data_IF_731511781198
#
_entry.id   IF_731511781198
#
_cell.length_a   1.000
_cell.length_b   1.000
_cell.length_c   1.000
_cell.angle_alpha   90.00
_cell.angle_beta   90.00
_cell.angle_gamma   90.00
#
_symmetry.space_group_name_H-M   'P 1'
#
loop_
_entity.id
_entity.type
_entity.pdbx_description
1 polymer ?
#
# COMPACT_ATOMS: atom_id res chain seq x y z
N UNK A 1 17.33 -17.61 0.21
CA UNK A 1 16.50 -16.59 0.34
C UNK A 1 15.23 -17.02 -0.49
N UNK A 2 13.96 -16.68 -0.07
CA UNK A 2 12.59 -16.97 -0.82
C UNK A 2 12.70 -16.42 -2.16
N UNK A 3 11.89 -17.14 -2.77
CA UNK A 3 11.60 -16.92 -4.67
C UNK A 3 10.28 -16.70 -4.76
N UNK A 4 9.13 -15.86 -4.90
CA UNK A 4 7.84 -16.13 -4.88
C UNK A 4 7.10 -15.53 -5.91
N UNK A 5 7.08 -16.54 -7.50
CA UNK A 5 6.30 -16.27 -8.71
C UNK A 5 4.59 -15.86 -8.40
N UNK A 6 4.51 -14.91 -9.27
CA UNK A 6 3.26 -14.25 -9.98
C UNK A 6 2.88 -14.49 -11.20
N UNK A 7 1.88 -14.56 -11.62
CA UNK A 7 1.53 -14.94 -13.41
C UNK A 7 0.79 -13.87 -13.17
N UNK A 8 0.04 -13.81 -14.82
CA UNK A 8 -1.21 -13.22 -15.28
C UNK A 8 -1.99 -14.49 -15.60
N UNK A 9 -1.74 -15.98 -15.93
CA UNK A 9 -2.95 -16.95 -15.49
C UNK A 9 -4.22 -16.91 -15.01
N UNK A 10 -4.64 -15.62 -13.76
CA UNK A 10 -5.54 -15.13 -13.44
C UNK A 10 -5.17 -13.41 -13.25
N UNK A 11 -6.15 -12.64 -13.70
CA UNK A 11 -6.17 -11.24 -13.21
C UNK A 11 -5.70 -10.69 -11.93
N UNK A 12 -6.17 -11.65 -11.01
CA UNK A 12 -5.98 -11.02 -10.21
C UNK A 12 -4.14 -11.22 -9.15
N UNK A 13 -3.93 -12.03 -10.28
CA UNK A 13 -2.09 -12.64 -9.66
C UNK A 13 -0.95 -11.51 -10.51
N UNK A 14 -1.71 -10.46 -11.62
CA UNK A 14 -1.25 -9.43 -12.53
C UNK A 14 -1.39 -8.75 -11.61
N UNK A 15 -2.56 -8.29 -10.72
CA UNK A 15 -2.84 -7.18 -9.99
C UNK A 15 -2.38 -7.26 -8.53
N UNK A 16 -1.80 -8.16 -8.27
CA UNK A 16 -0.81 -8.79 -7.14
C UNK A 16 0.72 -7.95 -6.83
N UNK A 17 0.77 -7.80 -8.45
CA UNK A 17 2.30 -7.09 -9.07
C UNK A 17 2.13 -5.58 -9.04
N UNK A 18 0.88 -5.27 -9.33
CA UNK A 18 0.61 -3.75 -9.41
C UNK A 18 0.81 -3.05 -7.86
N UNK A 19 -0.01 -4.12 -7.26
CA UNK A 19 -0.04 -3.57 -5.68
C UNK A 19 1.05 -3.88 -4.99
N UNK A 20 1.98 -5.04 -5.35
CA UNK A 20 3.19 -4.99 -4.65
C UNK A 20 4.18 -3.97 -5.35
N UNK A 21 4.07 -3.16 -6.29
CA UNK A 21 4.90 -1.87 -6.87
C UNK A 21 4.82 -1.07 -6.22
N UNK A 22 3.07 -0.81 -6.12
CA UNK A 22 2.57 0.50 -5.25
C UNK A 22 2.98 0.81 -3.73
N UNK A 23 3.07 -0.21 -3.25
CA UNK A 23 3.14 -0.14 -1.72
C UNK A 23 4.47 0.82 -1.62
N UNK A 24 4.17 1.48 -0.29
CA UNK A 24 5.82 1.83 0.40
C UNK A 24 6.29 0.70 1.34
N UNK A 25 7.80 1.66 1.30
CA UNK A 25 8.28 -0.05 2.29
C UNK A 25 7.80 -0.13 3.48
N UNK A 26 7.81 -1.22 3.64
CA UNK A 26 7.18 -1.84 5.22
C UNK A 26 5.69 -2.20 4.87
N UNK A 27 4.79 -1.29 3.80
CA UNK A 27 3.76 -1.99 3.76
C UNK A 27 3.40 -3.08 3.46
N UNK A 28 2.35 -4.12 3.74
CA UNK A 28 2.01 -5.27 3.83
C UNK A 28 1.55 -5.72 2.32
N UNK A 29 1.79 -7.22 2.00
CA UNK A 29 0.55 -7.52 0.74
C UNK A 29 0.66 -9.20 1.18
N UNK A 30 -0.53 -9.94 0.95
CA UNK A 30 -0.72 -11.07 0.82
C UNK A 30 -0.35 -11.71 -0.30
N UNK A 31 0.09 -12.63 -0.24
CA UNK A 31 0.35 -13.90 -2.28
C UNK A 31 -0.08 -15.04 -1.28
N UNK A 32 -0.69 -15.41 -2.31
CA UNK A 32 -0.91 -17.16 -1.84
C UNK A 32 -0.74 -17.97 -2.79
N UNK A 33 -0.59 -19.41 -2.55
CA UNK A 33 -0.02 -20.23 -3.40
C UNK A 33 -0.87 -21.80 -2.86
N UNK A 34 -1.73 -22.54 -4.53
CA UNK A 34 -1.95 -23.71 -4.00
C UNK A 34 -0.66 -24.47 -3.36
N UNK A 35 -0.98 -25.57 -2.79
CA UNK A 35 0.28 -26.62 -2.26
C UNK A 35 0.92 -27.31 -3.19
N UNK A 36 0.95 -27.51 -4.34
CA UNK A 36 1.67 -28.54 -5.29
C UNK A 36 2.70 -27.43 -5.88
N UNK A 37 2.05 -26.05 -5.75
CA UNK A 37 3.28 -24.85 -6.55
C UNK A 37 3.96 -24.18 -5.14
N UNK A 38 4.41 -25.19 -3.67
CA UNK A 38 5.26 -25.02 -3.40
C UNK A 38 6.28 -25.55 -3.67
N UNK A 39 7.96 -25.41 -3.39
CA UNK A 39 9.05 -26.38 -3.74
C UNK A 39 9.01 -27.03 -1.72
N UNK A 40 9.39 -28.44 -1.96
CA UNK A 40 8.95 -29.27 -0.68
C UNK A 40 9.28 -28.91 1.18
N UNK A 41 10.79 -27.97 0.43
CA UNK A 41 11.35 -27.03 1.62
C UNK A 41 10.55 -26.47 2.22
N UNK A 42 10.53 -25.46 1.34
CA UNK A 42 9.34 -24.35 1.95
C UNK A 42 8.20 -24.84 2.78
N UNK A 43 7.27 -26.01 1.68
CA UNK A 43 6.45 -26.14 2.72
C UNK A 43 6.61 -26.94 4.11
N UNK A 44 7.52 -27.55 4.30
CA UNK A 44 8.44 -27.99 5.72
C UNK A 44 8.78 -26.96 6.48
N UNK A 45 9.24 -25.98 6.23
CA UNK A 45 9.08 -24.44 6.99
C UNK A 45 8.06 -23.69 7.40
N UNK A 46 6.97 -23.62 7.02
CA UNK A 46 6.15 -23.02 6.80
C UNK A 46 5.18 -22.83 8.23
N UNK A 47 4.91 -24.47 9.03
CA UNK A 47 4.34 -24.70 10.12
C UNK A 47 4.79 -24.55 11.21
N UNK A 48 6.09 -23.94 10.94
CA UNK A 48 7.48 -23.84 12.06
C UNK A 48 7.77 -22.28 12.53
N UNK A 49 6.84 -21.64 11.30
CA UNK A 49 6.50 -19.93 11.46
C UNK A 49 8.49 -19.34 11.06
N UNK A 50 9.32 -20.40 10.39
CA UNK A 50 10.97 -20.51 9.99
C UNK A 50 11.15 -19.47 8.97
N UNK A 51 10.36 -19.15 8.36
CA UNK A 51 10.45 -18.02 7.20
C UNK A 51 9.67 -16.88 8.06
N UNK A 52 9.47 -16.56 9.33
CA UNK A 52 9.17 -14.78 9.33
C UNK A 52 10.28 -13.89 9.52
N UNK A 53 10.85 -13.48 9.05
CA UNK A 53 12.06 -11.92 8.75
C UNK A 53 12.86 -12.34 7.31
N UNK A 54 12.40 -13.61 6.96
CA UNK A 54 13.15 -13.90 5.69
C UNK A 54 13.54 -12.84 4.62
N UNK A 55 14.05 -12.93 4.09
CA UNK A 55 14.16 -11.93 2.35
C UNK A 55 13.55 -13.01 1.62
N UNK A 56 12.48 -12.22 0.94
CA UNK A 56 12.18 -12.86 -0.81
C UNK A 56 12.03 -11.73 -1.81
N UNK A 57 12.06 -12.49 -2.79
CA UNK A 57 11.90 -11.64 -3.99
C UNK A 57 11.03 -12.21 -5.14
N UNK A 58 10.02 -10.63 -5.02
CA UNK A 58 8.69 -11.15 -5.95
C UNK A 58 8.86 -11.18 -7.39
N UNK A 59 8.70 -12.11 -8.64
CA UNK A 59 8.83 -12.30 -9.68
C UNK A 59 7.58 -11.75 -10.15
N UNK A 60 7.68 -11.76 -11.89
CA UNK A 60 6.37 -11.81 -12.14
C UNK A 60 6.66 -12.94 -13.29
N UNK A 61 5.99 -13.87 -13.97
CA UNK A 61 6.01 -14.51 -14.85
C UNK A 61 4.79 -14.53 -15.85
N UNK A 62 5.17 -14.52 -17.22
CA UNK A 62 3.98 -13.70 -17.75
C UNK A 62 3.61 -15.78 -18.88
N UNK A 63 1.94 -15.88 -19.00
CA UNK A 63 1.69 -16.63 -19.82
C UNK A 63 2.63 -17.21 -21.41
N UNK A 64 2.38 -18.15 -21.85
CA UNK A 64 2.44 -18.64 -23.34
C UNK A 64 2.18 -18.10 -24.18
N UNK A 65 1.26 -17.05 -24.26
CA UNK A 65 0.78 -16.37 -25.26
C UNK A 65 1.63 -14.56 -25.10
N UNK A 66 2.33 -14.59 -24.28
CA UNK A 66 3.05 -13.32 -24.18
C UNK A 66 3.74 -13.06 -24.71
N UNK A 67 4.19 -12.19 -25.45
CA UNK A 67 5.55 -11.77 -26.61
C UNK A 67 6.73 -12.59 -25.72
N UNK A 68 7.16 -12.47 -24.67
CA UNK A 68 8.42 -13.16 -23.76
C UNK A 68 7.83 -13.81 -22.82
N UNK A 69 7.30 -15.52 -23.62
CA UNK A 69 6.45 -16.27 -22.38
C UNK A 69 7.51 -16.83 -21.29
N UNK A 70 6.96 -16.99 -20.34
CA UNK A 70 7.83 -17.65 -19.31
C UNK A 70 8.70 -16.91 -18.45
N UNK A 71 9.75 -15.92 -19.32
CA UNK A 71 10.20 -15.18 -18.51
C UNK A 71 10.42 -14.53 -17.73
N UNK A 72 11.11 -14.80 -15.92
CA UNK A 72 10.91 -14.34 -14.77
C UNK A 72 11.46 -12.59 -14.60
N UNK A 73 10.33 -11.85 -14.75
CA UNK A 73 11.07 -10.67 -14.42
C UNK A 73 10.87 -10.25 -12.95
N UNK A 74 12.04 -9.77 -12.35
CA UNK A 74 12.04 -9.59 -11.26
C UNK A 74 11.45 -8.11 -10.49
N UNK A 75 10.18 -8.17 -9.84
CA UNK A 75 9.70 -7.34 -9.24
C UNK A 75 10.15 -6.26 -8.14
N UNK A 76 10.17 -6.91 -6.89
CA UNK A 76 10.53 -6.25 -5.77
C UNK A 76 10.72 -7.41 -4.64
N UNK A 77 11.97 -6.47 -3.90
CA UNK A 77 12.18 -7.23 -2.99
C UNK A 77 10.94 -7.15 -1.45
N UNK A 78 10.86 -8.30 -0.95
CA UNK A 78 9.93 -7.98 -0.15
C UNK A 78 10.76 -8.78 1.51
N UNK A 79 10.35 -8.38 2.65
CA UNK A 79 10.40 -9.52 3.75
C UNK A 79 9.26 -10.46 4.34
N UNK A 80 9.37 -11.60 4.49
CA UNK A 80 8.21 -12.33 4.74
C UNK A 80 8.05 -12.22 6.07
N UNK A 81 6.77 -11.55 6.50
CA UNK A 81 6.39 -11.02 7.86
C UNK A 81 5.91 -12.47 8.02
N UNK A 82 5.08 -13.45 7.50
CA UNK A 82 3.68 -14.76 8.01
C UNK A 82 3.98 -15.47 7.27
N UNK A 83 4.21 -16.56 6.96
CA UNK A 83 3.53 -17.58 6.19
C UNK A 83 2.92 -18.93 7.18
N UNK A 84 1.75 -19.14 6.52
CA UNK A 84 0.30 -19.73 7.16
C UNK A 84 -0.01 -21.11 5.92
N UNK A 85 -0.27 -21.80 6.46
CA UNK A 85 -1.03 -22.63 6.23
C UNK A 85 -2.82 -23.28 6.15
N UNK A 86 -3.53 -22.58 5.47
CA UNK A 86 -4.88 -22.63 5.63
C UNK A 86 -5.66 -22.96 4.38
N UNK A 87 -6.54 -24.64 4.81
CA UNK A 87 -6.78 -25.76 4.11
C UNK A 87 -5.22 -25.98 3.13
N UNK A 88 -5.58 -26.26 1.54
CA UNK A 88 -4.46 -26.38 0.74
C UNK A 88 -4.16 -25.34 0.20
N UNK A 89 -4.43 -24.29 0.67
CA UNK A 89 -3.45 -22.92 0.45
C UNK A 89 -2.35 -22.35 1.26
N UNK A 90 -1.24 -21.97 0.94
CA UNK A 90 -0.23 -21.37 1.30
C UNK A 90 -0.40 -20.02 1.39
N UNK A 91 -0.12 -18.72 2.32
CA UNK A 91 -0.35 -17.58 2.94
C UNK A 91 0.43 -16.86 2.76
N UNK A 92 1.15 -15.99 2.15
CA UNK A 92 2.55 -15.33 2.89
C UNK A 92 2.14 -13.98 2.87
N UNK A 93 2.24 -13.41 4.29
CA UNK A 93 2.32 -12.05 4.13
C UNK A 93 3.88 -11.41 4.17
N UNK A 94 3.85 -10.49 3.47
CA UNK A 94 4.89 -10.16 2.96
C UNK A 94 4.98 -8.39 2.93
N UNK A 95 6.11 -8.16 3.78
CA UNK A 95 6.35 -6.16 3.55
C UNK A 95 7.23 -6.01 2.76
N UNK A 96 6.64 -4.74 1.81
CA UNK A 96 7.61 -4.33 0.70
C UNK A 96 8.89 -4.07 1.10
N UNK A 97 9.75 -4.19 0.52
CA UNK A 97 11.34 -3.32 0.30
C UNK A 97 12.06 -2.78 -0.42
N UNK A 98 12.75 -2.96 -1.42
CA UNK A 98 13.63 -2.27 -2.83
C UNK A 98 13.17 -2.75 -3.39
N UNK A 99 13.07 -2.02 -4.89
CA UNK A 99 12.98 -2.24 -6.27
C UNK A 99 14.27 -3.21 -6.48
N UNK A 100 14.21 -3.79 -7.34
CA UNK A 100 14.98 -4.41 -8.06
C UNK A 100 15.85 -3.95 -9.01
N UNK A 101 17.22 -3.89 -9.27
CA UNK A 101 18.16 -3.76 -9.91
C UNK A 101 19.38 -4.45 -10.54
N UNK A 102 19.25 -4.49 -11.94
CA UNK A 102 20.20 -5.59 -12.41
C UNK A 102 20.14 -7.13 -12.84
N UNK A 103 19.14 -7.51 -11.85
CA UNK A 103 19.07 -8.83 -12.19
C UNK A 103 18.05 -9.53 -13.47
N UNK A 104 18.62 -10.71 -13.85
CA UNK A 104 17.71 -11.23 -14.83
C UNK A 104 17.27 -12.23 -14.74
N UNK A 105 16.30 -13.28 -15.26
CA UNK A 105 15.90 -14.28 -15.72
C UNK A 105 16.62 -15.61 -15.40
N UNK A 106 18.06 -15.35 -15.75
CA UNK A 106 18.88 -16.72 -15.67
C UNK A 106 19.76 -16.53 -14.41
N UNK A 107 19.71 -14.82 -13.85
CA UNK A 107 20.14 -15.16 -12.32
C UNK A 107 19.49 -15.81 -11.39
N UNK A 108 18.08 -15.26 -11.64
CA UNK A 108 17.47 -16.08 -11.00
C UNK A 108 16.89 -17.89 -11.13
N UNK A 109 16.80 -18.02 -12.38
CA UNK A 109 16.88 -19.60 -12.46
C UNK A 109 17.92 -20.46 -12.25
N UNK A 110 19.61 -19.40 -12.28
CA UNK A 110 20.56 -20.25 -11.22
C UNK A 110 20.61 -19.95 -10.16
N UNK A 111 20.01 -19.38 -9.16
CA UNK A 111 19.82 -19.87 -7.92
C UNK A 111 18.66 -20.62 -7.40
N UNK A 112 18.15 -21.15 -8.03
CA UNK A 112 16.85 -22.28 -7.74
C UNK A 112 17.98 -23.97 -7.80
N UNK A 113 17.89 -24.29 -6.70
CA UNK A 113 18.15 -25.94 -6.56
C UNK A 113 18.02 -26.60 -7.54
N UNK A 114 19.00 -27.95 -8.33
CA UNK A 114 18.76 -28.40 -9.62
C UNK A 114 17.02 -29.36 -9.67
N UNK A 115 16.48 -29.43 -8.44
CA UNK A 115 15.06 -30.10 -8.61
C UNK A 115 14.50 -29.37 -8.84
N UNK A 116 14.27 -28.18 -8.87
CA UNK A 116 13.57 -27.17 -8.15
C UNK A 116 13.64 -26.48 -10.23
N UNK A 117 14.15 -26.48 -10.43
CA UNK A 117 14.77 -26.19 -11.97
C UNK A 117 13.96 -26.44 -12.57
N UNK A 118 14.18 -27.85 -12.69
CA UNK A 118 13.27 -28.50 -13.86
C UNK A 118 11.78 -28.52 -13.44
N UNK A 119 11.50 -27.57 -12.30
CA UNK A 119 9.73 -27.73 -12.16
C UNK A 119 9.30 -25.80 -12.21
N UNK A 120 10.27 -25.13 -12.66
CA UNK A 120 9.97 -23.72 -12.62
C UNK A 120 9.25 -23.62 -14.20
N UNK A 121 8.50 -22.16 -14.09
CA UNK A 121 7.43 -22.21 -15.14
C UNK A 121 8.60 -21.90 -16.43
N UNK A 122 8.15 -22.76 -17.83
CA UNK A 122 8.90 -22.70 -18.95
C UNK A 122 7.93 -23.05 -20.40
N UNK A 123 8.39 -22.74 -21.39
CA UNK A 123 7.94 -22.83 -22.19
C UNK A 123 7.02 -24.41 -22.92
N UNK A 124 5.86 -24.25 -23.58
CA UNK A 124 5.22 -25.72 -23.70
C UNK A 124 6.33 -26.34 -24.63
N UNK A 125 6.06 -27.42 -24.08
CA UNK A 125 7.25 -28.44 -25.31
C UNK A 125 8.64 -28.88 -24.26
N UNK A 126 9.04 -27.81 -23.36
CA UNK A 126 10.50 -27.96 -23.15
C UNK A 126 9.77 -28.82 -21.35
N UNK A 127 8.69 -29.55 -21.06
CA UNK A 127 7.90 -30.45 -20.73
C UNK A 127 8.43 -30.61 -18.83
N UNK A 128 8.07 -29.88 -18.01
CA UNK A 128 8.57 -30.22 -16.31
C UNK A 128 7.48 -31.39 -16.51
N UNK A 129 7.67 -32.22 -16.61
CA UNK A 129 7.43 -33.89 -16.14
C UNK A 129 6.67 -33.94 -14.80
N UNK A 130 6.82 -32.78 -13.86
CA UNK A 130 7.21 -33.18 -12.42
C UNK A 130 6.10 -31.86 -11.46
N UNK A 131 5.28 -31.14 -12.42
CA UNK A 131 4.46 -30.38 -12.26
C UNK A 131 5.16 -29.00 -11.55
N UNK A 132 4.43 -27.63 -12.07
CA UNK A 132 5.37 -26.20 -12.38
C UNK A 132 5.06 -25.73 -10.65
N UNK A 133 6.67 -25.05 -10.08
CA UNK A 133 6.12 -24.79 -8.74
C UNK A 133 6.72 -22.97 -8.99
N UNK A 134 5.90 -21.99 -8.20
CA UNK A 134 6.02 -20.78 -7.78
C UNK A 134 6.49 -19.97 -7.01
N UNK A 135 6.96 -20.68 -5.77
CA UNK A 135 7.87 -20.31 -4.56
C UNK A 135 8.89 -21.91 -4.73
N UNK A 136 10.13 -21.27 -4.71
CA UNK A 136 11.46 -22.24 -3.85
C UNK A 136 12.28 -21.10 -3.50
N UNK A 137 13.24 -21.70 -3.08
CA UNK A 137 14.51 -21.32 -2.29
C UNK A 137 15.37 -21.42 -3.04
N UNK A 138 16.17 -19.87 -3.34
CA UNK A 138 16.96 -19.54 -3.92
C UNK A 138 18.62 -19.37 -3.11
N UNK A 139 19.80 -19.95 -3.83
CA UNK A 139 20.57 -19.77 -2.90
C UNK A 139 21.86 -18.84 -2.84
N UNK A 140 21.41 -17.72 -3.67
CA UNK A 140 22.28 -16.43 -3.46
C UNK A 140 21.66 -15.06 -2.52
N UNK A 141 22.56 -14.88 -2.55
CA UNK A 141 22.08 -13.51 -1.42
C UNK A 141 22.16 -12.30 -2.94
N UNK A 142 21.27 -11.58 -3.01
CA UNK A 142 20.75 -10.44 -3.65
C UNK A 142 20.69 -8.82 -3.22
N UNK A 143 21.78 -8.75 -2.34
CA UNK A 143 21.62 -7.57 -1.31
C UNK A 143 22.00 -6.70 -2.43
N UNK A 144 22.82 -6.97 -3.06
CA UNK A 144 23.66 -5.67 -4.31
C UNK A 144 22.33 -4.97 -5.07
N UNK A 145 21.33 -6.30 -5.26
CA UNK A 145 20.38 -5.68 -6.28
C UNK A 145 19.37 -5.15 -5.96
N UNK A 146 19.43 -4.46 -4.31
CA UNK A 146 18.38 -3.51 -3.83
C UNK A 146 18.53 -1.64 -4.35
N UNK A 147 16.91 -1.87 -4.94
CA UNK A 147 17.45 0.03 -4.89
C UNK A 147 15.69 1.15 -4.53
N UNK A 148 16.14 1.79 -4.11
CA UNK A 148 14.71 2.81 -3.40
C UNK A 148 14.52 3.66 -4.58
N UNK A 149 15.61 4.18 -5.36
CA UNK A 149 15.00 5.22 -6.61
C UNK A 149 13.83 4.71 -7.23
N UNK A 150 12.99 5.97 -7.97
CA UNK A 150 12.22 5.64 -9.01
C UNK A 150 12.57 5.21 -10.60
N UNK A 151 13.76 5.80 -10.97
CA UNK A 151 14.67 5.23 -11.76
C UNK A 151 14.27 3.52 -12.09
N UNK A 152 14.88 3.19 -11.09
CA UNK A 152 14.31 1.42 -10.75
C UNK A 152 13.54 0.99 -11.07
N UNK A 153 11.78 1.50 -9.97
CA UNK A 153 10.70 1.60 -10.59
C UNK A 153 10.18 1.65 -11.55
N UNK A 154 10.83 2.56 -12.33
CA UNK A 154 10.61 2.87 -13.78
C UNK A 154 10.79 1.57 -14.86
N UNK A 155 12.20 1.45 -14.78
CA UNK A 155 13.25 0.15 -15.33
C UNK A 155 12.72 -1.47 -15.09
N UNK A 156 11.69 -1.58 -13.40
CA UNK A 156 10.85 -2.81 -13.61
C UNK A 156 9.88 -2.73 -14.16
N UNK A 157 9.28 -1.34 -14.37
CA UNK A 157 7.60 -1.44 -15.01
C UNK A 157 7.78 -1.30 -16.30
N UNK A 158 9.27 -0.67 -17.23
CA UNK A 158 9.03 -1.38 -18.43
C UNK A 158 9.31 -2.58 -18.63
N UNK A 159 10.42 -3.12 -17.95
CA UNK A 159 10.40 -4.71 -18.21
C UNK A 159 8.75 -5.25 -18.59
N UNK A 160 7.91 -4.76 -17.38
CA UNK A 160 6.31 -5.48 -17.60
C UNK A 160 5.67 -4.65 -18.29
N UNK A 161 5.63 -3.96 -19.07
CA UNK A 161 5.06 -2.75 -19.91
C UNK A 161 5.23 -3.67 -21.38
N UNK A 162 6.51 -4.87 -21.29
CA UNK A 162 6.39 -5.96 -22.25
C UNK A 162 5.15 -6.88 -22.73
N UNK A 163 4.37 -7.05 -21.67
CA UNK A 163 4.09 -7.92 -21.47
C UNK A 163 2.21 -7.19 -21.57
N UNK A 164 1.56 -8.00 -22.33
CA UNK A 164 0.05 -7.15 -22.69
C UNK A 164 -0.70 -7.15 -21.57
N UNK A 165 -0.45 -7.97 -20.59
CA UNK A 165 -1.55 -7.86 -19.23
C UNK A 165 -1.09 -6.61 -18.73
N UNK A 166 -0.07 -5.87 -19.01
CA UNK A 166 0.17 -4.21 -18.02
C UNK A 166 0.44 -3.77 -19.18
N UNK A 167 0.22 -3.75 -20.01
CA UNK A 167 0.25 -2.67 -21.53
C UNK A 167 -1.10 -2.74 -22.33
N UNK A 168 -1.50 -1.99 -21.40
CA UNK A 168 -3.66 -2.03 -21.98
C UNK A 168 -3.58 -0.13 -21.79
N UNK A 169 -4.39 0.35 -22.57
CA UNK A 169 -4.90 1.35 -22.48
C UNK A 169 -5.51 1.76 -20.91
N UNK A 170 -5.94 1.27 -19.96
CA UNK A 170 -5.94 1.17 -18.49
C UNK A 170 -5.04 0.86 -17.84
N UNK A 171 -3.63 0.39 -18.12
CA UNK A 171 -2.98 0.11 -16.98
C UNK A 171 -1.95 1.01 -16.80
N UNK A 172 -1.67 1.63 -15.45
CA UNK A 172 -0.83 2.36 -15.35
C UNK A 172 -0.09 1.78 -14.10
N UNK A 173 1.12 2.00 -13.92
CA UNK A 173 2.42 1.94 -12.79
C UNK A 173 2.06 2.56 -11.76
N UNK A 174 1.86 2.66 -10.62
CA UNK A 174 2.32 3.28 -9.17
C UNK A 174 2.72 3.06 -8.23
N UNK A 175 3.50 4.36 -7.41
CA UNK A 175 3.85 3.83 -5.98
C UNK A 175 4.08 5.15 -5.25
N UNK A 176 3.43 4.86 -4.04
CA UNK A 176 3.84 6.15 -2.98
C UNK A 176 4.96 6.13 -2.81
N UNK A 177 5.34 7.65 -3.34
CA UNK A 177 6.67 8.24 -2.64
C UNK A 177 6.71 8.72 -1.65
N UNK A 178 5.53 9.18 -0.36
CA UNK A 178 5.97 9.44 0.87
C UNK A 178 4.45 9.91 1.18
N UNK A 179 4.19 10.22 2.78
CA UNK A 179 3.30 10.62 3.33
C UNK A 179 3.96 11.77 4.15
N UNK A 180 3.51 12.75 4.26
CA UNK A 180 4.14 13.70 4.93
C UNK A 180 2.85 14.75 5.54
N UNK A 181 3.48 15.78 6.61
CA UNK A 181 3.03 16.72 7.43
C UNK A 181 2.30 18.13 6.49
N UNK A 182 1.48 18.41 6.15
CA UNK A 182 1.58 19.68 5.86
C UNK A 182 1.34 20.78 6.83
N UNK A 183 2.54 21.68 6.88
CA UNK A 183 2.56 22.88 7.57
C UNK A 183 1.92 24.02 7.16
N UNK A 184 0.91 24.68 7.84
CA UNK A 184 0.28 25.96 7.42
C UNK A 184 1.21 27.23 7.07
N UNK A 185 2.57 26.75 7.24
CA UNK A 185 3.80 27.84 6.73
C UNK A 185 4.57 27.63 5.60
N UNK A 186 4.53 26.28 4.91
CA UNK A 186 5.30 25.64 4.30
C UNK A 186 4.81 26.02 2.51
N UNK A 187 4.86 27.06 2.07
CA UNK A 187 3.96 28.17 0.78
C UNK A 187 5.92 27.79 0.40
N UNK A 188 6.59 28.07 1.03
CA UNK A 188 7.67 28.42 0.39
C UNK A 188 8.82 26.87 0.76
N UNK A 189 9.19 25.96 0.05
CA UNK A 189 10.33 25.16 -0.64
C UNK A 189 11.16 24.20 0.83
N UNK A 190 10.45 24.16 2.00
CA UNK A 190 10.81 23.68 3.24
C UNK A 190 9.94 21.98 3.04
N UNK A 191 10.22 21.09 2.30
CA UNK A 191 9.86 19.68 2.19
C UNK A 191 9.51 19.54 3.40
N UNK A 192 8.37 18.59 3.55
CA UNK A 192 8.45 17.61 5.33
C UNK A 192 9.32 16.52 5.20
N UNK A 193 10.10 15.86 6.13
CA UNK A 193 10.15 14.83 6.16
C UNK A 193 9.55 13.77 5.49
N UNK A 194 9.97 12.90 5.11
CA UNK A 194 8.90 11.21 4.81
C UNK A 194 8.59 10.58 6.04
N UNK A 195 7.12 10.49 6.90
CA UNK A 195 7.25 9.83 7.60
C UNK A 195 7.60 8.44 7.27
N UNK A 196 8.29 7.72 8.13
CA UNK A 196 8.77 5.79 8.49
C UNK A 196 7.22 5.30 8.52
N UNK A 197 7.30 4.41 8.04
CA UNK A 197 6.39 3.02 8.11
C UNK A 197 6.70 2.07 9.21
N UNK A 198 6.06 2.34 10.12
CA UNK A 198 6.29 1.49 11.57
C UNK A 198 5.68 0.00 11.43
N UNK A 199 6.36 -1.44 11.43
CA UNK A 199 5.36 -2.32 11.69
C UNK A 199 4.23 -2.48 10.25
N UNK A 200 4.58 -1.28 9.43
CA UNK A 200 3.44 -1.52 8.16
C UNK A 200 2.65 -0.59 7.86
N UNK A 201 2.60 0.41 8.70
CA UNK A 201 1.51 0.94 9.27
C UNK A 201 2.28 2.80 9.63
N UNK A 202 1.64 4.04 8.77
CA UNK A 202 2.11 5.16 9.16
C UNK A 202 2.07 5.53 10.28
N UNK A 203 2.41 5.91 11.21
CA UNK A 203 2.45 6.90 12.15
C UNK A 203 2.00 8.33 12.26
N UNK A 204 1.07 8.52 12.59
CA UNK A 204 0.46 10.19 12.15
C UNK A 204 -0.13 10.41 13.74
N UNK A 205 0.12 11.96 13.54
CA UNK A 205 -0.58 12.79 14.99
C UNK A 205 -2.23 13.04 14.23
N UNK A 206 -2.82 12.76 15.41
CA UNK A 206 -4.45 13.76 15.05
C UNK A 206 -4.33 14.60 15.07
N UNK A 207 -5.18 15.53 14.33
CA UNK A 207 -5.92 16.29 13.85
C UNK A 207 -4.68 17.43 13.22
N UNK A 208 -3.84 16.75 12.22
CA UNK A 208 -2.85 17.32 11.55
C UNK A 208 -3.75 16.89 10.27
N UNK A 209 -2.98 17.53 9.21
CA UNK A 209 -3.21 17.48 7.63
C UNK A 209 -1.49 17.11 7.07
N UNK A 210 -2.02 15.77 6.53
CA UNK A 210 -1.20 15.04 5.61
C UNK A 210 -1.61 15.37 4.08
N UNK A 211 -0.23 15.12 3.36
CA UNK A 211 -0.45 14.86 1.82
C UNK A 211 0.70 13.47 1.62
N UNK A 212 -0.25 12.80 0.76
CA UNK A 212 0.19 11.60 0.04
C UNK A 212 0.79 12.08 -1.03
N UNK A 213 1.85 11.78 -1.17
CA UNK A 213 2.17 12.07 -2.86
C UNK A 213 2.34 10.50 -3.80
N UNK A 214 2.12 10.34 -4.50
CA UNK A 214 2.36 9.06 -5.60
C UNK A 214 2.79 9.29 -6.51
N UNK A 215 3.77 8.41 -6.97
CA UNK A 215 3.86 8.69 -8.49
C UNK A 215 3.32 7.57 -9.50
N UNK A 216 2.84 8.04 -10.59
CA UNK A 216 2.17 7.52 -11.84
C UNK A 216 3.17 7.36 -12.84
N UNK A 217 3.30 6.46 -13.72
CA UNK A 217 3.68 5.88 -15.01
C UNK A 217 2.64 5.17 -15.46
N UNK A 218 2.44 6.22 -16.58
CA UNK A 218 1.59 5.27 -17.75
C UNK A 218 2.89 4.78 -19.01
N UNK A 219 2.84 3.71 -19.15
CA UNK A 219 3.79 3.25 -20.09
C UNK A 219 2.69 2.63 -21.64
N UNK A 220 1.73 2.61 -21.71
CA UNK A 220 0.87 2.43 -22.46
C UNK A 220 0.99 4.01 -23.91
N UNK A 221 1.07 3.50 -24.98
CA UNK A 221 1.52 4.51 -26.47
C UNK A 221 0.33 3.74 -26.75
N UNK A 222 -0.96 4.36 -27.25
CA UNK A 222 -2.25 4.28 -28.37
C UNK A 222 -1.13 4.01 -29.61
N UNK A 223 -1.54 2.92 -30.03
CA UNK A 223 -0.44 3.13 -31.76
C UNK A 223 -0.55 4.32 -32.40
N UNK A 224 0.33 4.96 -32.80
CA UNK A 224 -0.29 6.10 -33.06
C UNK A 224 -0.49 6.06 -34.49
N UNK A 225 -1.95 6.82 -34.58
CA UNK A 225 -2.91 6.97 -35.01
C UNK A 225 -2.31 7.08 -36.94
N UNK A 226 -2.79 6.22 -37.51
CA UNK A 226 -1.90 6.17 -39.14
C UNK A 226 -2.54 7.16 -39.87
N UNK A 227 -1.32 8.05 -40.39
CA UNK A 227 -2.10 9.41 -40.83
C UNK A 227 -1.89 9.21 -42.10
N UNK A 228 -3.46 8.81 -42.39
CA UNK A 228 -3.83 8.51 -43.74
C UNK A 228 -4.02 9.89 -44.28
N UNK A 229 -2.78 10.30 -45.35
CA UNK A 229 -2.95 11.20 -46.17
C UNK A 229 -3.87 10.69 -47.07
N UNK A 230 -4.74 12.44 -47.25
CA UNK A 230 -5.53 12.13 -48.00
C UNK A 230 -5.00 13.18 -49.47
N UNK A 231 -5.66 12.33 -50.40
CA UNK A 231 -4.85 12.98 -51.92
C UNK A 231 -5.47 14.20 -52.10
N UNK A 232 -6.40 14.99 -51.61
CA UNK A 232 -6.84 16.46 -52.14
C UNK A 232 -7.00 17.34 -51.20
N UNK A 233 -5.91 18.38 -50.60
CA UNK A 233 -6.90 19.47 -50.10
C UNK A 233 -7.14 19.91 -48.35
N UNK A 234 -6.59 19.88 -47.48
CA UNK A 234 -7.31 19.89 -46.06
C UNK A 234 -7.48 19.17 -45.62
N UNK A 235 -7.16 18.67 -44.67
CA UNK A 235 -8.10 17.72 -43.57
C UNK A 235 -6.88 17.80 -41.91
N UNK A 236 -8.14 18.35 -41.33
CA UNK A 236 -8.15 18.65 -39.83
C UNK A 236 -8.12 17.10 -39.30
N UNK A 237 -6.92 16.29 -39.41
CA UNK A 237 -7.40 14.92 -38.68
C UNK A 237 -7.39 15.14 -36.78
N UNK A 238 -8.31 15.43 -36.43
CA UNK A 238 -8.47 15.22 -35.00
C UNK A 238 -8.73 14.32 -34.54
N UNK A 239 -7.83 13.12 -34.16
CA UNK A 239 -7.17 12.16 -33.38
C UNK A 239 -8.38 12.05 -31.74
N UNK A 240 -9.40 12.13 -31.89
CA UNK A 240 -9.96 12.09 -30.64
C UNK A 240 -9.67 10.80 -30.20
N UNK A 241 -8.59 10.47 -29.78
CA UNK A 241 -8.28 9.40 -28.54
C UNK A 241 -9.63 9.13 -27.35
N UNK A 242 -10.82 7.80 -28.08
CA UNK A 242 -11.78 7.69 -27.05
C UNK A 242 -11.23 7.27 -25.80
N UNK A 243 -10.07 6.68 -25.99
CA UNK A 243 -9.75 5.77 -24.63
C UNK A 243 -9.82 6.36 -23.30
N UNK A 244 -10.47 6.25 -22.66
CA UNK A 244 -10.79 6.79 -21.05
C UNK A 244 -9.65 6.91 -20.53
N UNK A 245 -9.06 7.86 -20.23
CA UNK A 245 -7.59 7.73 -19.73
C UNK A 245 -7.81 7.01 -17.52
N UNK A 246 -6.37 6.62 -17.92
CA UNK A 246 -6.88 5.96 -16.21
C UNK A 246 -6.97 6.94 -15.30
N UNK A 247 -7.31 6.75 -14.15
CA UNK A 247 -7.80 7.55 -12.80
C UNK A 247 -7.16 6.80 -11.89
N UNK A 248 -6.17 8.04 -10.72
CA UNK A 248 -6.08 7.13 -9.54
C UNK A 248 -6.73 7.99 -8.51
N UNK A 249 -7.57 6.82 -7.94
CA UNK A 249 -8.74 7.22 -6.74
C UNK A 249 -8.06 7.53 -5.31
N UNK A 250 -8.09 7.48 -4.37
CA UNK A 250 -8.42 7.49 -3.09
C UNK A 250 -9.27 7.69 -1.93
N UNK A 251 -9.75 7.04 -1.30
CA UNK A 251 -10.68 6.97 -0.62
C UNK A 251 -10.18 6.26 1.14
N UNK A 252 -10.77 6.39 1.87
CA UNK A 252 -11.06 6.35 3.59
C UNK A 252 -11.45 5.25 3.77
N UNK A 253 -10.66 4.42 4.72
CA UNK A 253 -11.69 3.06 4.97
C UNK A 253 -12.61 3.18 6.63
N UNK A 254 -12.62 4.99 6.44
CA UNK A 254 -13.53 5.09 7.39
C UNK A 254 -13.83 6.27 7.74
N UNK A 255 -14.74 7.00 8.15
CA UNK A 255 -15.06 8.43 8.65
C UNK A 255 -13.86 8.97 9.49
N UNK A 256 -12.91 8.88 9.65
CA UNK A 256 -12.13 9.50 10.68
C UNK A 256 -11.25 10.32 9.94
N UNK A 257 -11.00 10.09 8.79
CA UNK A 257 -9.76 10.44 7.74
C UNK A 257 -10.93 11.20 6.48
N UNK A 258 -10.58 12.71 6.47
CA UNK A 258 -11.31 13.69 5.50
C UNK A 258 -10.35 13.99 4.85
N UNK A 259 -10.61 13.89 3.16
CA UNK A 259 -9.95 14.27 2.40
C UNK A 259 -10.15 15.98 1.88
N UNK A 260 -9.11 16.74 1.65
CA UNK A 260 -9.20 18.05 1.96
C UNK A 260 -8.94 18.65 -0.36
N UNK A 261 -8.46 17.07 -0.44
CA UNK A 261 -8.45 17.37 -1.67
C UNK A 261 -9.72 16.63 -2.42
N UNK A 262 -9.34 16.75 -4.16
CA UNK A 262 -10.15 15.91 -4.74
C UNK A 262 -9.58 14.23 -4.79
N UNK A 263 -10.75 13.08 -4.49
CA UNK A 263 -10.88 12.11 -4.22
C UNK A 263 -10.36 11.50 -5.38
N UNK A 264 -9.79 11.81 -6.41
CA UNK A 264 -9.82 11.01 -7.55
C UNK A 264 -8.57 12.20 -8.60
N UNK A 265 -7.75 11.89 -9.44
CA UNK A 265 -6.77 12.50 -10.61
C UNK A 265 -6.62 11.87 -11.76
N UNK A 266 -6.89 12.30 -12.72
CA UNK A 266 -6.90 11.86 -14.01
C UNK A 266 -5.00 11.58 -14.45
N UNK A 267 -4.74 10.22 -14.53
CA UNK A 267 -3.25 10.19 -14.64
C UNK A 267 -3.58 11.05 -16.43
N UNK A 268 -2.84 12.24 -16.56
CA UNK A 268 -2.91 12.74 -17.79
C UNK A 268 -1.63 12.96 -18.80
N UNK A 269 -0.51 12.31 -18.30
CA UNK A 269 0.80 12.36 -18.78
C UNK A 269 1.54 10.94 -18.51
N UNK A 270 2.80 10.64 -19.29
CA UNK A 270 3.46 9.64 -19.02
C UNK A 270 3.91 9.52 -17.92
N UNK A 271 4.40 10.67 -17.38
CA UNK A 271 5.15 10.57 -15.47
C UNK A 271 4.36 11.74 -15.11
N UNK A 272 3.49 11.34 -13.76
CA UNK A 272 2.60 12.20 -13.29
C UNK A 272 2.93 11.96 -11.46
N UNK A 273 2.75 13.22 -10.92
CA UNK A 273 2.37 12.66 -9.57
C UNK A 273 1.36 13.49 -9.34
N UNK A 274 0.61 12.38 -8.17
CA UNK A 274 -0.39 12.80 -7.39
C UNK A 274 -0.70 12.81 -6.09
N UNK A 275 -1.14 13.46 -5.57
CA UNK A 275 -1.19 14.21 -4.27
C UNK A 275 -2.62 14.18 -3.90
N UNK A 276 -2.62 13.84 -3.04
CA UNK A 276 -4.38 13.31 -1.86
C UNK A 276 -3.64 14.57 -0.76
N UNK A 277 -4.00 15.07 -0.24
CA UNK A 277 -4.51 16.25 0.83
C UNK A 277 -5.52 15.03 1.97
N UNK A 278 -5.08 14.80 3.26
CA UNK A 278 -6.09 14.49 3.89
C UNK A 278 -5.56 14.51 5.17
N UNK A 279 -7.05 14.28 6.13
CA UNK A 279 -6.55 15.30 7.68
C UNK A 279 -7.20 14.23 8.40
N UNK A 280 -7.03 13.64 9.61
CA UNK A 280 -7.56 13.04 11.01
C UNK A 280 -8.98 14.00 11.85
N UNK A 281 -9.23 13.38 12.13
CA UNK A 281 -10.43 13.90 13.58
C UNK A 281 -9.30 14.66 14.51
N UNK A 282 -9.13 15.81 15.09
CA UNK A 282 -8.36 15.83 16.18
C UNK A 282 -8.51 15.29 17.29
N UNK A 283 -9.99 14.52 17.52
CA UNK A 283 -10.13 13.91 19.00
C UNK A 283 -9.67 13.04 19.72
N UNK A 284 -8.50 11.50 18.85
CA UNK A 284 -8.51 10.72 18.91
C UNK A 284 -7.40 10.61 19.29
N UNK A 285 -7.29 9.88 20.54
CA UNK A 285 -6.25 9.31 21.31
C UNK A 285 -5.28 8.74 20.80
N UNK A 286 -5.54 7.26 20.09
CA UNK A 286 -4.86 6.29 19.24
C UNK A 286 -5.88 5.61 18.80
N UNK A 287 -5.89 5.33 17.32
CA UNK A 287 -6.70 4.85 16.20
C UNK A 287 -5.95 4.08 15.23
N UNK A 288 -6.28 2.85 14.78
CA UNK A 288 -5.76 2.53 13.23
C UNK A 288 -6.89 2.55 12.63
N UNK A 289 -7.00 3.24 10.85
CA UNK A 289 -7.52 3.58 9.98
C UNK A 289 -6.59 3.26 8.71
N UNK A 290 -6.91 3.30 7.79
CA UNK A 290 -6.16 3.35 6.44
C UNK A 290 -6.80 4.18 5.14
N UNK A 291 -6.11 4.68 3.94
CA UNK A 291 -5.93 5.29 2.90
C UNK A 291 -5.71 3.92 2.09
N UNK A 292 -7.30 3.81 1.04
CA UNK A 292 -7.50 2.83 0.06
C UNK A 292 -6.76 3.96 -1.44
N UNK A 293 -6.11 3.13 -1.64
CA UNK A 293 -6.02 4.09 -3.22
C UNK A 293 -6.39 2.42 -4.48
N UNK A 294 -6.55 3.32 -5.52
CA UNK A 294 -6.82 2.30 -6.33
C UNK A 294 -6.97 2.93 -7.98
N UNK A 295 -6.68 2.30 -8.65
CA UNK A 295 -6.75 2.83 -10.01
C UNK A 295 -8.00 2.54 -11.16
N UNK A 296 -8.67 3.54 -11.71
CA UNK A 296 -10.25 3.46 -12.35
C UNK A 296 -10.22 3.85 -13.73
N UNK A 297 -10.92 3.58 -14.51
CA UNK A 297 -10.84 3.87 -15.95
C UNK A 297 -11.43 5.15 -15.73
N UNK A 298 -11.53 6.01 -16.26
CA UNK A 298 -12.42 7.49 -16.07
C UNK A 298 -12.84 7.65 -15.09
N UNK A 299 -13.84 8.59 -15.29
CA UNK A 299 -14.35 9.72 -14.25
C UNK A 299 -15.60 8.94 -13.72
N UNK A 300 -16.20 7.98 -14.32
CA UNK A 300 -17.48 7.34 -13.70
C UNK A 300 -17.47 7.03 -12.28
N UNK A 301 -18.79 7.58 -10.97
CA UNK A 301 -18.19 7.71 -9.86
C UNK A 301 -18.86 5.97 -9.40
N UNK A 302 -19.40 5.45 -10.29
CA UNK A 302 -20.35 4.58 -10.15
C UNK A 302 -20.17 3.11 -10.51
N UNK A 303 -19.03 2.61 -10.85
CA UNK A 303 -18.11 1.60 -11.22
C UNK A 303 -17.85 0.55 -10.16
N UNK A 304 -18.21 0.10 -9.56
CA UNK A 304 -17.50 -0.94 -8.55
C UNK A 304 -16.25 -1.95 -8.84
N UNK A 305 -16.04 -2.35 -9.76
CA UNK A 305 -14.83 -2.63 -10.83
C UNK A 305 -13.35 -1.62 -10.52
N UNK A 306 -13.31 -1.92 -9.12
CA UNK A 306 -12.24 -0.92 -8.61
C UNK A 306 -10.90 -2.26 -8.87
N UNK A 307 -9.99 -1.93 -9.83
CA UNK A 307 -8.82 -1.99 -10.25
C UNK A 307 -7.52 -1.92 -9.84
N UNK A 308 -6.91 -3.04 -9.13
CA UNK A 308 -5.83 -2.96 -8.68
C UNK A 308 -5.56 -1.70 -7.73
N UNK A 309 -6.19 -1.99 -6.07
CA UNK A 309 -6.11 -1.71 -5.05
C UNK A 309 -4.79 -1.61 -4.25
N UNK A 310 -4.32 -0.52 -3.42
CA UNK A 310 -3.53 -0.77 -2.25
C UNK A 310 -4.23 -0.14 -0.88
N UNK A 311 -3.75 -0.54 0.40
CA UNK A 311 -4.36 -0.17 1.38
C UNK A 311 -3.33 0.07 2.52
N UNK A 312 -3.26 1.88 2.75
CA UNK A 312 -1.72 2.54 3.73
C UNK A 312 -3.00 2.42 5.09
N UNK A 313 -2.25 1.15 5.67
CA UNK A 313 -2.86 1.61 7.18
C UNK A 313 -2.07 2.79 7.67
N UNK A 314 -2.79 3.44 8.35
CA UNK A 314 -2.48 4.41 9.04
C UNK A 314 -3.19 4.15 10.59
N UNK A 315 -1.55 4.29 11.80
CA UNK A 315 -1.80 4.97 12.91
C UNK A 315 -2.18 6.50 13.71
N UNK A 316 -3.29 6.86 13.92
CA UNK A 316 -3.55 8.47 14.37
C UNK A 316 -2.98 8.34 15.69
N UNK A 317 -2.21 9.10 16.84
CA UNK A 317 -1.71 8.98 17.89
C UNK A 317 -2.59 10.95 18.20
N UNK A 318 -3.26 10.56 19.24
CA UNK A 318 -3.11 12.32 19.82
C UNK A 318 -2.43 12.90 20.60
N UNK A 319 -2.71 13.39 21.41
CA UNK A 319 -1.15 14.36 22.40
C UNK A 319 -2.41 14.21 23.57
N UNK A 320 -1.40 12.99 24.68
CA UNK A 320 -2.00 12.51 25.66
C UNK A 320 -1.99 14.16 26.45
N UNK A 321 -0.88 14.68 26.15
CA UNK A 321 -0.86 16.30 27.44
C UNK A 321 -1.75 16.92 27.34
N UNK A 322 -2.52 16.84 25.39
CA UNK A 322 -3.69 17.92 25.77
C UNK A 322 -4.93 17.16 25.91
N UNK A 323 -5.56 15.40 26.20
CA UNK A 323 -6.24 15.01 26.68
C UNK A 323 -6.52 15.37 28.15
N UNK A 324 -4.79 15.43 29.10
CA UNK A 324 -4.70 15.83 30.57
C UNK A 324 -5.42 16.65 30.64
N UNK A 325 -5.19 17.72 30.04
CA UNK A 325 -5.26 19.45 30.10
C UNK A 325 -6.48 19.39 29.73
N UNK A 326 -7.74 19.02 28.60
CA UNK A 326 -8.82 19.15 28.83
C UNK A 326 -9.87 18.19 29.92
N UNK A 327 -9.18 17.05 30.17
CA UNK A 327 -9.66 16.49 31.22
C UNK A 327 -9.57 17.39 32.34
N UNK A 328 -8.46 18.13 32.95
CA UNK A 328 -8.60 18.86 34.02
C UNK A 328 -9.14 20.00 34.14
N UNK A 329 -9.19 20.48 32.87
CA UNK A 329 -10.28 21.88 32.45
C UNK A 329 -11.55 21.65 32.81
N UNK A 330 -12.46 20.18 32.19
CA UNK A 330 -13.28 19.86 32.27
C UNK A 330 -13.58 19.32 33.75
N UNK A 331 -12.55 18.97 34.43
CA UNK A 331 -13.28 18.22 36.04
C UNK A 331 -13.01 19.69 36.82
N UNK A 332 -12.60 20.55 36.41
CA UNK A 332 -12.94 21.78 37.72
C UNK A 332 -13.43 22.66 36.98
N UNK A 333 -14.34 22.69 35.98
CA UNK A 333 -15.60 23.35 35.56
C UNK A 333 -16.65 22.92 36.01
N UNK A 334 -16.56 21.63 36.28
CA UNK A 334 -17.28 20.46 36.45
C UNK A 334 -17.48 20.69 38.29
N UNK A 335 -16.62 20.48 39.12
CA UNK A 335 -16.27 20.67 40.02
C UNK A 335 -16.43 22.06 41.10
N UNK A 336 -16.06 22.99 39.98
CA UNK A 336 -16.06 24.62 40.73
C UNK A 336 -17.55 24.47 41.46
N UNK A 337 -18.91 25.19 40.28
CA UNK A 337 -20.20 25.29 40.87
C UNK A 337 -20.58 23.69 42.24
N UNK A 338 -19.78 22.71 42.34
CA UNK A 338 -20.45 22.08 43.28
C UNK A 338 -19.69 22.24 44.85
N UNK A 339 -18.26 22.84 44.85
CA UNK A 339 -17.58 23.57 45.50
C UNK A 339 -18.05 24.54 46.05
N UNK A 340 -18.36 25.96 45.51
CA UNK A 340 -19.27 27.02 45.79
C UNK A 340 -20.56 26.26 46.61
N UNK A 341 -21.27 25.66 46.34
CA UNK A 341 -22.59 25.46 46.68
C UNK A 341 -22.46 24.84 48.24
N UNK A 342 -21.36 23.70 48.21
CA UNK A 342 -21.20 22.88 49.66
C UNK A 342 -20.52 24.02 50.36
N UNK A 343 -19.70 25.06 50.05
CA UNK A 343 -18.91 26.31 50.91
C UNK A 343 -20.08 27.24 50.94
N UNK A 344 -21.11 27.70 50.20
CA UNK A 344 -22.06 28.37 50.85
C UNK A 344 -23.07 27.37 51.89
N UNK A 345 -23.02 26.36 51.64
CA UNK A 345 -23.53 25.39 52.87
C UNK A 345 -23.29 25.33 54.10
N UNK A 346 -22.22 25.42 54.27
CA UNK A 346 -21.19 25.72 55.44
C UNK A 346 -20.95 24.44 55.66
N UNK A 347 -20.53 23.22 54.86
CA UNK A 347 -20.65 22.03 55.11
C UNK A 347 -19.06 21.32 54.12
N UNK A 348 -18.37 22.68 54.43
CA UNK A 348 -16.83 22.15 53.32
C UNK A 348 -15.93 21.57 54.85
N UNK A 349 -15.83 20.70 54.44
CA UNK A 349 -14.37 19.63 55.14
C UNK A 349 -13.56 19.18 53.98
N UNK A 350 -12.66 18.44 54.19
CA UNK A 350 -11.53 17.99 53.25
C UNK A 350 -11.97 16.40 52.63
N UNK A 351 -12.83 15.84 53.24
CA UNK A 351 -13.86 14.88 52.84
C UNK A 351 -14.11 14.97 51.61
N UNK A 352 -15.35 16.00 51.68
CA UNK A 352 -16.25 16.64 50.93
C UNK A 352 -15.24 17.10 49.41
N UNK A 353 -14.22 18.24 49.43
CA UNK A 353 -13.58 18.64 48.88
C UNK A 353 -12.84 17.86 47.50
N UNK A 354 -11.78 16.70 48.42
CA UNK A 354 -11.88 15.38 47.80
C UNK A 354 -12.60 14.28 47.08
N UNK A 355 -13.76 14.39 47.53
CA UNK A 355 -14.96 13.53 46.88
C UNK A 355 -15.26 14.18 45.35
N UNK A 356 -15.35 15.99 45.55
CA UNK A 356 -15.93 16.66 44.41
C UNK A 356 -14.45 16.67 43.33
N UNK A 357 -13.65 16.76 44.10
CA UNK A 357 -12.36 16.80 42.63
C UNK A 357 -12.48 15.03 42.25
N UNK A 358 -12.01 14.26 42.95
CA UNK A 358 -12.30 12.74 42.58
C UNK A 358 -13.65 12.42 41.25
N UNK A 359 -14.69 13.16 41.47
CA UNK A 359 -15.86 13.23 40.36
C UNK A 359 -15.83 13.97 40.03
N UNK A 360 -14.92 15.22 39.73
CA UNK A 360 -15.01 15.95 38.81
C UNK A 360 -13.94 15.61 37.69
N UNK A 361 -12.28 14.70 38.14
CA UNK A 361 -11.71 14.15 37.69
C UNK A 361 -12.22 12.96 36.71
N UNK A 362 -12.99 12.14 37.27
CA UNK A 362 -13.89 11.11 36.44
C UNK A 362 -14.58 11.95 35.47
N UNK A 363 -15.38 13.00 35.97
CA UNK A 363 -15.95 13.77 34.89
C UNK A 363 -15.82 13.83 33.51
N UNK A 364 -14.53 14.52 33.58
CA UNK A 364 -13.00 15.55 32.77
C UNK A 364 -12.73 13.84 32.31
N UNK A 365 -12.17 12.43 32.69
CA UNK A 365 -11.69 11.20 32.21
C UNK A 365 -12.99 10.72 31.01
N UNK A 366 -14.22 10.36 31.55
CA UNK A 366 -15.31 9.89 31.02
C UNK A 366 -15.90 11.08 29.68
N UNK A 367 -15.46 12.27 29.70
CA UNK A 367 -16.17 13.12 28.85
C UNK A 367 -14.75 12.62 27.31
N UNK A 368 -13.82 12.78 27.54
CA UNK A 368 -12.57 12.15 26.88
C UNK A 368 -12.07 10.85 26.23
N UNK A 369 -12.03 9.94 26.95
CA UNK A 369 -12.40 8.50 26.71
C UNK A 369 -13.52 8.08 26.59
N UNK A 370 -14.12 8.22 25.81
CA UNK A 370 -15.58 7.64 25.24
C UNK A 370 -15.47 5.94 24.99
N UNK A 371 -14.67 5.06 25.08
CA UNK A 371 -14.20 3.78 25.62
C UNK A 371 -15.00 3.64 26.90
N UNK A 372 -15.14 4.84 27.80
CA UNK A 372 -15.56 4.51 29.26
C UNK A 372 -17.13 4.73 29.16
N UNK A 373 -17.52 4.78 28.52
CA UNK A 373 -19.05 4.91 27.58
C UNK A 373 -18.98 3.54 27.39
N UNK A 374 -19.54 2.32 28.01
CA UNK A 374 -19.70 1.16 27.51
C UNK A 374 -20.25 0.91 26.37
N UNK A 375 -20.30 0.26 25.48
CA UNK A 375 -20.67 0.29 23.80
C UNK A 375 -22.03 -0.58 23.66
#
# INVERSE_FOLDING_TARGET
>A
MIVLISSDIRPRYSDDIIRILALPRGAQLQLRYGAPLLAGDIQGCVPREQLAGEAALVCFVADASAPMPFALVPVRFVTIIRAEKVGTSYIFTVAADAFVTGLTDVDIRASACPTDQQRLPAPPGTSPTAGEIFAFSGTQAWQGHKSLSLDTFEATADRLAVHTTFNTARSAFFTVVRISEVRARSWFGTWPQPLKVDQGAFDLKAGKRYECEVYCLRLYEPAKAVQIKPSAGFVFTTIVSTSPKPSLGAEANDNWVQFGSAKRSIIDSRYDVKRFLFEAEPNVIRRVSGIRLFLTEGLAESSTDYQQDITLPLIFRGSIFWAVVRASLIGIATAGPSMIAINAAGKLNAGAVAAVIALGALAGAAAIFPSIRKP
#
